data_IF_800157747029
#
_entry.id   IF_800157747029
#
_cell.length_a   1.000
_cell.length_b   1.000
_cell.length_c   1.000
_cell.angle_alpha   90.00
_cell.angle_beta   90.00
_cell.angle_gamma   90.00
#
_symmetry.space_group_name_H-M   'P 1'
#
loop_
_entity.id
_entity.type
_entity.pdbx_description
1 polymer ?
#
# COMPACT_ATOMS: atom_id res chain seq x y z
N UNK A 1 4.89 10.29 24.95
CA UNK A 1 5.05 9.20 23.95
C UNK A 1 6.38 8.40 23.63
N UNK A 2 6.29 7.23 24.57
CA UNK A 2 7.57 6.41 24.00
C UNK A 2 8.10 6.42 22.35
N UNK A 3 9.20 6.49 22.02
CA UNK A 3 9.52 6.66 20.54
C UNK A 3 10.28 5.56 20.54
N UNK A 4 10.22 4.35 19.39
CA UNK A 4 10.59 3.45 19.02
C UNK A 4 11.95 3.17 19.02
N UNK A 5 12.35 4.41 18.11
CA UNK A 5 13.87 5.18 17.55
C UNK A 5 13.48 7.25 17.59
N UNK A 6 14.79 7.48 17.91
CA UNK A 6 14.20 8.81 17.27
C UNK A 6 13.70 9.32 15.90
N UNK A 7 12.63 9.85 15.91
CA UNK A 7 11.71 10.82 15.13
C UNK A 7 10.76 9.89 14.15
N UNK A 8 11.15 8.26 14.87
CA UNK A 8 10.34 7.09 14.29
C UNK A 8 8.90 7.63 13.74
N UNK A 9 8.30 8.53 14.62
CA UNK A 9 6.67 9.19 14.34
C UNK A 9 7.40 9.63 12.48
N UNK A 10 8.09 10.71 12.28
CA UNK A 10 8.49 11.20 11.11
C UNK A 10 8.66 10.46 10.33
N UNK A 11 9.76 9.58 10.05
CA UNK A 11 9.85 8.50 9.65
C UNK A 11 8.70 7.68 8.87
N UNK A 12 7.69 7.21 9.50
CA UNK A 12 6.73 7.08 9.51
C UNK A 12 5.73 7.46 8.38
N UNK A 13 5.61 8.36 8.98
CA UNK A 13 4.98 9.40 8.13
C UNK A 13 4.95 10.23 6.71
N UNK A 14 6.74 9.98 6.75
CA UNK A 14 6.90 10.32 5.36
C UNK A 14 6.89 9.01 4.23
N UNK A 15 6.82 7.47 5.25
CA UNK A 15 6.59 6.68 4.65
C UNK A 15 5.11 6.42 4.29
N UNK A 16 4.17 7.20 5.44
CA UNK A 16 2.95 6.85 4.93
C UNK A 16 2.55 7.63 3.53
N UNK A 17 2.95 8.46 3.67
CA UNK A 17 3.01 9.89 2.56
C UNK A 17 3.59 9.01 1.17
N UNK A 18 4.67 8.53 1.07
CA UNK A 18 5.22 8.23 0.14
C UNK A 18 4.60 6.96 -0.71
N UNK A 19 4.52 5.72 0.56
CA UNK A 19 3.91 4.64 0.33
C UNK A 19 2.25 4.61 -0.08
N UNK A 20 2.17 4.88 0.99
CA UNK A 20 0.22 5.19 0.94
C UNK A 20 0.21 5.94 -0.10
N UNK A 21 0.23 7.32 0.26
CA UNK A 21 -0.62 8.16 -0.32
C UNK A 21 -0.71 8.11 -1.55
N UNK A 22 0.69 8.53 -2.08
CA UNK A 22 1.52 8.23 -3.56
C UNK A 22 1.22 7.17 -4.16
N UNK A 23 1.75 6.48 -3.87
CA UNK A 23 2.05 4.96 -4.68
C UNK A 23 0.84 4.26 -4.62
N UNK A 24 0.36 4.11 -3.57
CA UNK A 24 -0.93 3.17 -3.34
C UNK A 24 -2.31 3.76 -4.15
N UNK A 25 -2.23 5.13 -2.88
CA UNK A 25 -3.60 5.56 -3.82
C UNK A 25 -3.77 6.69 -5.15
N UNK A 26 -2.76 7.48 -5.15
CA UNK A 26 -2.56 8.03 -6.33
C UNK A 26 -2.28 7.18 -7.82
N UNK A 27 -1.55 6.21 -7.07
CA UNK A 27 -1.45 4.95 -8.10
C UNK A 27 -2.60 4.06 -8.74
N UNK A 28 -3.01 3.89 -7.17
CA UNK A 28 -4.28 2.75 -7.62
C UNK A 28 -5.50 3.84 -8.90
N UNK A 29 -6.02 5.26 -8.34
CA UNK A 29 -6.30 6.43 -9.40
C UNK A 29 -5.85 5.90 -10.40
N UNK A 30 -4.67 5.89 -11.01
CA UNK A 30 -4.17 5.74 -12.37
C UNK A 30 -4.74 5.16 -12.86
N UNK A 31 -4.92 3.43 -12.59
CA UNK A 31 -5.54 2.21 -12.92
C UNK A 31 -6.58 2.05 -13.57
N UNK A 32 -7.52 3.29 -12.54
CA UNK A 32 -8.62 3.52 -12.31
C UNK A 32 -9.15 4.18 -14.03
N UNK A 33 -8.53 5.05 -14.41
CA UNK A 33 -8.69 6.32 -15.22
C UNK A 33 -8.34 6.01 -16.58
N UNK A 34 -6.50 4.96 -16.25
CA UNK A 34 -6.04 4.05 -17.93
C UNK A 34 -4.98 3.32 -17.46
N UNK A 35 -6.09 2.15 -18.07
CA UNK A 35 -5.09 0.62 -17.43
C UNK A 35 -4.01 1.00 -18.29
N UNK A 36 -4.13 1.14 -19.68
CA UNK A 36 -3.07 1.20 -20.67
C UNK A 36 -1.79 1.84 -20.28
N UNK A 37 -2.04 3.07 -20.14
CA UNK A 37 -1.06 3.43 -19.30
C UNK A 37 -0.56 3.23 -17.87
N UNK A 38 -1.11 3.05 -16.99
CA UNK A 38 -0.71 1.91 -15.70
C UNK A 38 0.12 1.08 -15.83
N UNK A 39 -0.06 0.06 -17.30
CA UNK A 39 0.15 -0.89 -17.64
C UNK A 39 1.82 -0.18 -18.20
N UNK A 40 2.06 0.68 -19.00
CA UNK A 40 2.96 1.14 -19.61
C UNK A 40 4.25 1.56 -18.20
N UNK A 41 3.43 1.87 -17.45
CA UNK A 41 4.72 2.73 -16.45
C UNK A 41 5.13 1.59 -15.52
N UNK A 42 4.50 0.47 -15.25
CA UNK A 42 4.80 -1.01 -14.34
C UNK A 42 3.63 -0.52 -13.17
N UNK A 43 2.36 0.10 -13.03
CA UNK A 43 1.65 0.01 -11.85
C UNK A 43 0.66 -1.32 -11.97
N UNK A 44 0.45 -1.65 -13.52
CA UNK A 44 -0.70 -2.62 -13.70
C UNK A 44 0.09 -3.89 -14.13
N UNK A 45 -0.55 -4.96 -14.15
CA UNK A 45 0.23 -6.65 -15.12
C UNK A 45 -0.63 -6.20 -16.56
N UNK A 46 0.63 -6.16 -17.50
CA UNK A 46 0.68 -6.86 -18.78
C UNK A 46 0.03 -7.93 -19.01
N UNK A 47 -0.28 -8.03 -20.04
CA UNK A 47 -1.24 -9.45 -20.24
C UNK A 47 -2.62 -10.09 -19.24
N UNK A 48 -2.93 -9.48 -18.52
CA UNK A 48 -3.81 -9.77 -16.98
C UNK A 48 -4.92 -10.45 -18.13
N UNK A 49 -5.55 -11.26 -17.69
CA UNK A 49 -7.09 -11.97 -17.74
C UNK A 49 -7.98 -11.34 -17.83
N UNK A 50 -9.15 -10.72 -18.47
CA UNK A 50 -10.04 -10.12 -17.88
C UNK A 50 -10.61 -10.20 -16.78
N UNK A 51 -11.03 -11.68 -16.42
CA UNK A 51 -11.83 -11.73 -14.94
C UNK A 51 -10.61 -11.37 -13.68
N UNK A 52 -9.17 -11.16 -14.39
CA UNK A 52 -8.75 -10.85 -13.36
C UNK A 52 -8.17 -9.13 -13.06
N UNK A 53 -8.85 -8.79 -14.33
CA UNK A 53 -8.36 -7.05 -14.36
C UNK A 53 -9.99 -6.80 -13.76
N UNK A 54 -10.93 -7.25 -13.99
CA UNK A 54 -12.53 -6.98 -13.02
C UNK A 54 -11.76 -6.52 -11.61
N UNK A 55 -11.32 -7.76 -11.03
CA UNK A 55 -10.92 -8.22 -9.82
C UNK A 55 -9.91 -7.11 -9.32
N UNK A 56 -8.49 -6.89 -9.85
CA UNK A 56 -7.66 -5.94 -9.97
C UNK A 56 -8.29 -4.01 -9.65
N UNK A 57 -9.52 -4.25 -10.39
CA UNK A 57 -10.07 -2.87 -10.76
C UNK A 57 -11.26 -2.65 -9.54
N UNK A 58 -11.49 -3.66 -9.01
CA UNK A 58 -12.33 -3.40 -7.43
C UNK A 58 -11.57 -3.04 -6.72
N UNK A 59 -10.64 -4.09 -6.67
CA UNK A 59 -9.48 -3.67 -5.36
C UNK A 59 -8.55 -1.92 -5.74
N UNK A 60 -8.88 -1.44 -6.49
CA UNK A 60 -7.89 -0.21 -6.91
C UNK A 60 -9.41 0.84 -6.53
N UNK A 61 -10.38 0.47 -6.84
CA UNK A 61 -11.99 1.49 -6.85
C UNK A 61 -11.77 1.25 -5.06
N UNK A 62 -11.72 0.07 -3.90
CA UNK A 62 -11.94 0.15 -2.61
C UNK A 62 -10.80 0.95 -2.63
N UNK A 63 -8.99 0.86 -2.80
CA UNK A 63 -7.89 1.53 -2.27
C UNK A 63 -8.03 3.30 -2.76
N UNK A 64 -8.86 3.75 -3.62
CA UNK A 64 -9.16 4.80 -4.04
C UNK A 64 -10.54 5.68 -3.29
N UNK A 65 -11.22 4.85 -2.70
CA UNK A 65 -12.33 5.47 -1.92
C UNK A 65 -11.65 5.43 -0.45
N UNK A 66 -11.24 4.78 -0.10
CA UNK A 66 -10.18 4.82 1.34
C UNK A 66 -8.86 5.28 1.73
N UNK A 67 -8.01 5.08 0.16
CA UNK A 67 -6.93 5.91 0.65
C UNK A 67 -6.68 7.29 1.10
N UNK A 68 -6.88 7.79 0.66
CA UNK A 68 -6.94 9.42 0.98
C UNK A 68 -6.70 9.42 2.31
N UNK A 69 -7.49 8.60 3.36
CA UNK A 69 -7.02 8.45 4.43
C UNK A 69 -5.41 8.30 4.82
N UNK A 70 -4.97 7.58 3.81
CA UNK A 70 -3.24 7.80 4.04
C UNK A 70 -2.47 9.06 4.56
N UNK A 71 -3.02 10.30 3.71
CA UNK A 71 -1.96 11.23 3.52
C UNK A 71 -2.73 11.86 5.03
N UNK A 72 -4.08 11.73 5.26
CA UNK A 72 -4.05 12.71 6.58
C UNK A 72 -3.36 12.26 7.75
N UNK A 73 -2.98 10.64 7.73
CA UNK A 73 -2.17 10.12 8.82
C UNK A 73 -0.97 10.03 8.67
N UNK A 74 -0.75 10.29 7.50
CA UNK A 74 1.16 10.53 7.48
C UNK A 74 1.10 12.10 8.14
N UNK A 75 0.31 12.81 7.57
CA UNK A 75 0.92 14.12 7.99
C UNK A 75 0.03 14.25 9.51
N UNK A 76 -0.50 13.96 10.35
CA UNK A 76 -0.27 13.57 11.81
C UNK A 76 0.39 13.54 12.30
N UNK A 77 1.15 11.78 11.84
CA UNK A 77 2.49 11.78 11.73
C UNK A 77 3.76 12.72 12.19
N UNK A 78 3.78 13.36 11.11
CA UNK A 78 4.74 14.73 11.19
C UNK A 78 4.05 15.46 11.37
N UNK A 79 3.30 16.12 12.06
CA UNK A 79 2.84 17.00 12.77
C UNK A 79 3.25 16.47 14.70
N UNK A 80 3.29 14.90 14.80
CA UNK A 80 3.19 14.36 16.35
C UNK A 80 2.13 14.72 16.78
N UNK A 81 0.84 14.44 16.25
CA UNK A 81 -0.19 14.61 17.23
C UNK A 81 -0.91 13.36 17.40
N UNK A 82 -1.65 13.09 18.53
CA UNK A 82 -2.35 12.01 19.16
C UNK A 82 -3.50 11.37 18.27
N UNK A 83 -4.12 12.30 17.77
CA UNK A 83 -5.05 11.12 16.49
C UNK A 83 -4.22 10.68 15.40
N UNK A 84 -3.03 11.10 14.81
CA UNK A 84 -2.59 11.04 13.77
C UNK A 84 -1.89 9.56 14.04
N UNK A 85 -1.32 9.59 15.08
CA UNK A 85 -1.21 7.67 16.31
C UNK A 85 -2.05 7.05 15.85
N UNK A 86 -3.48 7.69 16.50
CA UNK A 86 -4.48 6.86 16.61
C UNK A 86 -4.78 5.68 15.13
N UNK A 87 -4.64 7.10 14.05
CA UNK A 87 -5.03 7.13 13.26
C UNK A 87 -3.86 6.17 11.86
N UNK A 88 -2.82 6.06 12.51
CA UNK A 88 -1.95 5.54 11.55
C UNK A 88 -1.89 3.59 11.59
N UNK A 89 -2.10 3.60 12.98
CA UNK A 89 -2.82 2.18 12.56
C UNK A 89 -3.44 1.44 11.69
N UNK A 90 -4.65 1.76 10.77
CA UNK A 90 -5.38 1.99 9.64
C UNK A 90 -4.56 1.69 8.66
N UNK A 91 -3.75 2.39 7.82
CA UNK A 91 -2.66 2.54 7.16
C UNK A 91 -1.76 1.07 7.57
N UNK A 92 -1.25 1.15 8.71
CA UNK A 92 -0.14 0.17 8.43
C UNK A 92 -0.65 -1.28 8.63
N UNK A 93 -1.94 -1.54 8.97
CA UNK A 93 -2.79 -2.67 8.58
C UNK A 93 -2.57 -3.25 7.62
N UNK A 94 -3.61 -2.14 6.61
CA UNK A 94 -3.86 -2.43 4.82
C UNK A 94 -2.55 -2.70 4.36
N UNK A 95 -1.55 -2.06 4.64
CA UNK A 95 -0.24 -2.43 4.07
C UNK A 95 0.34 -3.65 3.98
N UNK A 96 0.24 -3.67 5.48
CA UNK A 96 0.94 -5.73 5.84
C UNK A 96 -0.44 -6.50 4.73
N UNK A 97 -1.65 -5.80 5.12
CA UNK A 97 -2.62 -6.92 4.35
C UNK A 97 -2.84 -7.28 3.04
N UNK A 98 -2.12 -5.94 2.03
CA UNK A 98 -1.59 -5.96 0.44
C UNK A 98 -0.69 -6.88 0.58
N UNK A 99 0.51 -7.08 1.56
CA UNK A 99 1.92 -7.32 1.22
C UNK A 99 1.28 -8.64 0.97
N UNK A 100 0.72 -9.17 2.23
CA UNK A 100 0.23 -10.86 2.46
C UNK A 100 -0.32 -11.17 1.16
N UNK A 101 -1.67 -10.15 0.71
CA UNK A 101 -2.53 -10.82 0.01
C UNK A 101 -1.92 -11.11 -1.32
N UNK A 102 -1.05 -10.34 -2.01
CA UNK A 102 0.22 -10.02 -3.20
C UNK A 102 0.89 -11.69 -3.52
N UNK A 103 1.26 -12.27 -1.98
CA UNK A 103 1.67 -13.26 -2.27
C UNK A 103 1.22 -14.28 -2.38
N UNK A 104 -0.16 -14.45 -1.09
CA UNK A 104 -1.39 -15.18 -1.44
C UNK A 104 -1.56 -15.68 -3.41
N UNK A 105 -2.21 -14.53 -3.61
CA UNK A 105 -2.35 -14.27 -5.06
C UNK A 105 -1.64 -14.67 -6.02
N UNK A 106 -0.22 -14.45 -6.04
CA UNK A 106 0.73 -14.75 -6.94
C UNK A 106 0.80 -16.51 -6.66
N UNK A 107 1.27 -16.65 -5.61
CA UNK A 107 1.26 -18.35 -5.14
C UNK A 107 -0.22 -18.98 -6.13
N UNK A 108 -1.33 -18.65 -5.78
CA UNK A 108 -2.28 -19.19 -6.30
C UNK A 108 -2.60 -18.99 -8.13
N UNK A 109 -2.15 -18.00 -8.25
CA UNK A 109 -1.99 -18.00 -9.79
C UNK A 109 -0.80 -18.92 -10.33
N UNK A 110 -0.18 -19.31 -9.93
CA UNK A 110 0.53 -19.75 -10.65
C UNK A 110 0.37 -21.56 -10.45
N UNK A 111 -0.36 -21.77 -9.52
CA UNK A 111 -1.14 -23.10 -9.29
C UNK A 111 -1.94 -23.44 -10.58
N UNK A 112 -2.89 -22.16 -10.56
CA UNK A 112 -3.82 -21.95 -11.96
C UNK A 112 -3.07 -22.10 -13.10
N UNK A 113 -1.77 -22.37 -13.52
CA UNK A 113 -1.49 -22.43 -14.76
C UNK A 113 -1.25 -21.24 -15.30
N UNK A 114 -1.38 -20.21 -14.92
CA UNK A 114 -1.54 -18.39 -15.13
C UNK A 114 -0.27 -17.70 -15.13
N UNK A 115 0.78 -18.11 -15.56
CA UNK A 115 2.25 -17.54 -15.53
C UNK A 115 2.71 -15.89 -16.36
N UNK A 116 1.77 -14.75 -15.51
CA UNK A 116 1.86 -13.84 -15.60
C UNK A 116 3.13 -13.38 -14.99
N UNK A 117 3.96 -12.87 -16.01
CA UNK A 117 5.10 -12.05 -15.81
C UNK A 117 5.33 -11.10 -14.68
N UNK A 118 5.41 -11.73 -13.57
CA UNK A 118 5.34 -10.75 -12.18
C UNK A 118 6.70 -9.85 -11.95
N UNK A 119 6.45 -8.50 -12.79
CA UNK A 119 7.78 -7.54 -12.17
C UNK A 119 8.32 -7.70 -11.25
N UNK A 120 9.47 -7.30 -10.99
CA UNK A 120 10.25 -6.92 -9.91
C UNK A 120 10.04 -5.94 -8.81
N UNK A 121 9.54 -4.91 -9.80
CA UNK A 121 8.57 -3.65 -9.25
C UNK A 121 7.64 -3.87 -8.67
N UNK A 122 6.58 -4.85 -8.66
CA UNK A 122 5.41 -5.61 -7.74
C UNK A 122 6.32 -5.82 -7.04
N UNK A 123 7.33 -7.04 -6.93
CA UNK A 123 7.95 -7.63 -5.69
C UNK A 123 8.49 -6.99 -4.57
N UNK A 124 9.38 -5.32 -5.04
CA UNK A 124 9.66 -4.90 -4.65
C UNK A 124 8.79 -4.19 -3.52
N UNK A 125 7.89 -3.21 -4.47
CA UNK A 125 6.59 -2.66 -3.70
C UNK A 125 5.74 -3.63 -2.85
N UNK A 126 5.62 -4.94 -3.01
CA UNK A 126 4.62 -5.81 -2.07
C UNK A 126 6.04 -5.79 -0.72
N UNK A 127 7.39 -5.52 -0.90
CA UNK A 127 8.57 -5.80 0.36
C UNK A 127 7.99 -4.23 0.83
N UNK A 128 8.07 -3.26 0.12
CA UNK A 128 7.89 -1.91 0.79
C UNK A 128 6.70 -1.67 1.51
N UNK A 129 5.64 -1.96 0.87
CA UNK A 129 4.22 -2.08 2.23
C UNK A 129 4.52 -3.21 3.12
N UNK A 130 5.41 -4.29 2.97
CA UNK A 130 5.10 -4.70 4.65
C UNK A 130 6.46 -4.02 5.20
N UNK A 131 7.27 -4.06 5.19
CA UNK A 131 8.54 -2.79 6.20
C UNK A 131 7.41 -1.74 6.32
N UNK A 132 7.02 -0.89 5.53
CA UNK A 132 6.26 0.30 6.36
C UNK A 132 5.36 -0.02 6.96
N UNK A 133 4.22 -1.06 6.73
CA UNK A 133 3.05 -1.60 7.38
C UNK A 133 3.67 -2.12 8.74
N UNK A 134 4.72 -2.82 9.13
CA UNK A 134 5.25 -3.37 10.36
C UNK A 134 5.40 -2.07 11.04
N UNK A 135 6.39 -1.20 10.66
CA UNK A 135 6.82 -0.13 11.38
C UNK A 135 5.81 0.97 11.66
N UNK A 136 4.82 0.96 10.64
CA UNK A 136 3.68 2.19 11.18
C UNK A 136 2.82 1.19 12.36
N UNK A 137 2.84 0.37 12.07
CA UNK A 137 2.15 -0.75 13.25
C UNK A 137 2.92 -0.36 14.39
N UNK A 138 4.24 -0.60 14.49
CA UNK A 138 4.89 -0.43 15.72
C UNK A 138 4.62 0.90 16.27
N UNK A 139 5.01 2.29 15.78
CA UNK A 139 4.80 3.37 15.50
C UNK A 139 3.35 3.20 16.32
N UNK A 140 2.33 3.19 15.95
CA UNK A 140 1.09 3.54 16.03
C UNK A 140 1.27 2.81 17.69
N UNK A 141 1.45 1.51 17.94
CA UNK A 141 1.03 0.94 19.18
C UNK A 141 1.88 1.53 20.44
N UNK A 142 3.40 2.42 19.92
CA UNK A 142 4.33 2.49 21.30
C UNK A 142 3.46 3.81 21.48
N UNK A 143 2.69 4.23 20.51
CA UNK A 143 2.07 5.83 20.97
C UNK A 143 0.69 5.73 21.91
N UNK A 144 0.35 4.98 22.04
CA UNK A 144 -0.84 4.05 22.71
C UNK A 144 -0.82 4.13 24.06
#
# INVERSE_FOLDING_TARGET
>A
MDQLFPYAHIAAGVLIICVGFVFHWIGQFVCLIDWDFATKIGLAEKGILPEYRVYEHAIATADVAIGWIYGIAGLGLLLDTEWGYKLAWFPGVVFVYHSISYWFWTRNRRKSAHRLETSSLRIGWSAANFATGVLVILVAWNAS
#
